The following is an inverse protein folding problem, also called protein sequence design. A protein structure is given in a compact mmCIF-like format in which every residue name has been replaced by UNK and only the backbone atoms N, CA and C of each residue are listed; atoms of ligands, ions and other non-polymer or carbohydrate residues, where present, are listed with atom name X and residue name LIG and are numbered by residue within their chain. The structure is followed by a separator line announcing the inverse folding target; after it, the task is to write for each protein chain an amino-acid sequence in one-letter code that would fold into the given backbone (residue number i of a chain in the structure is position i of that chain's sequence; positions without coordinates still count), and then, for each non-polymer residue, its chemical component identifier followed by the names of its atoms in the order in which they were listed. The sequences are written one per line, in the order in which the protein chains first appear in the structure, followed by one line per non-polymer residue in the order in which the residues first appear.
data_IF_267509660643
#
_entry.id   IF_267509660643
#
_cell.length_a   1.000
_cell.length_b   1.000
_cell.length_c   1.000
_cell.angle_alpha   90.00
_cell.angle_beta   90.00
_cell.angle_gamma   90.00
#
_symmetry.space_group_name_H-M   'P 1'
#
loop_
_entity.id
_entity.type
_entity.pdbx_description
1 polymer ?
#
# COMPACT_ATOMS: atom_id res chain seq x y z
N UNK A 1 14.32 -2.50 1.90
CA UNK A 1 12.73 -2.42 2.10
C UNK A 1 12.48 -1.00 1.05
N UNK A 2 10.83 -1.17 1.23
CA UNK A 2 10.05 -0.47 0.18
C UNK A 2 10.21 0.71 0.97
N UNK A 3 10.03 2.06 0.51
CA UNK A 3 10.04 3.28 1.20
C UNK A 3 8.64 3.72 1.90
N UNK A 4 8.53 4.30 2.76
CA UNK A 4 7.71 4.52 3.65
C UNK A 4 7.19 5.72 4.52
N UNK A 5 6.00 6.32 4.22
CA UNK A 5 6.07 7.83 4.78
C UNK A 5 4.90 7.32 6.06
N UNK A 6 5.43 7.80 7.17
CA UNK A 6 4.40 7.93 8.85
C UNK A 6 4.23 9.29 8.97
N UNK A 7 2.72 9.38 9.15
CA UNK A 7 2.14 10.24 9.37
C UNK A 7 1.91 9.95 11.52
N UNK A 8 2.32 11.32 11.95
CA UNK A 8 1.78 11.24 13.31
C UNK A 8 0.80 11.69 13.69
N UNK A 9 -0.27 11.31 14.25
CA UNK A 9 -1.53 11.32 14.53
C UNK A 9 -1.88 12.22 15.49
N UNK A 10 -0.57 12.42 16.41
CA UNK A 10 -0.74 13.94 17.26
C UNK A 10 -0.19 15.11 17.02
N UNK A 11 0.51 14.91 15.78
CA UNK A 11 0.85 16.12 14.99
C UNK A 11 0.35 16.04 13.67
N UNK A 12 -0.08 17.83 12.85
CA UNK A 12 -1.00 18.01 11.48
C UNK A 12 0.67 17.79 10.21
N UNK A 13 0.40 16.64 9.74
CA UNK A 13 1.41 15.89 8.99
C UNK A 13 1.93 17.43 7.62
N UNK A 14 0.48 17.50 7.40
CA UNK A 14 0.75 18.80 6.11
C UNK A 14 1.12 20.21 6.74
N UNK A 15 1.36 20.55 8.10
CA UNK A 15 2.28 21.62 8.64
C UNK A 15 3.40 21.21 9.35
N UNK A 16 3.87 20.12 9.63
CA UNK A 16 4.67 19.58 10.40
C UNK A 16 5.92 18.67 9.33
N UNK A 17 5.36 18.17 8.59
CA UNK A 17 5.50 17.13 7.77
C UNK A 17 5.64 15.58 8.15
N UNK A 18 6.00 14.71 7.14
CA UNK A 18 5.90 13.22 7.50
C UNK A 18 7.14 12.89 8.23
N UNK A 19 7.87 11.86 8.53
CA UNK A 19 8.68 10.71 8.53
C UNK A 19 8.92 10.16 7.80
N UNK A 20 9.72 10.06 7.26
CA UNK A 20 10.94 8.76 6.55
C UNK A 20 11.15 7.63 7.20
N UNK A 21 11.06 6.17 6.55
CA UNK A 21 11.78 4.87 6.78
C UNK A 21 11.17 4.60 5.76
N UNK A 22 12.15 2.72 6.12
CA UNK A 22 11.33 2.01 5.56
C UNK A 22 11.14 0.28 5.90
N UNK A 23 10.48 -0.35 5.49
CA UNK A 23 10.33 -1.88 5.69
C UNK A 23 10.95 -2.58 5.55
N UNK A 24 11.17 -3.08 7.00
CA UNK A 24 12.21 -3.77 7.37
C UNK A 24 11.67 -5.77 7.61
N UNK A 25 10.18 -5.89 7.39
CA UNK A 25 9.93 -7.03 7.40
C UNK A 25 8.40 -7.02 7.22
N UNK A 26 7.81 -7.96 6.43
CA UNK A 26 7.09 -8.66 6.41
C UNK A 26 6.47 -9.88 6.96
N UNK A 27 5.76 -10.25 8.01
CA UNK A 27 5.38 -11.56 8.60
C UNK A 27 4.78 -12.44 7.59
N UNK A 28 5.23 -14.11 7.37
CA UNK A 28 4.57 -14.93 6.58
C UNK A 28 3.70 -15.44 7.40
N UNK A 29 3.15 -15.03 8.23
CA UNK A 29 1.61 -15.49 9.06
C UNK A 29 1.24 -14.47 9.09
N UNK A 30 -0.07 -14.57 8.90
CA UNK A 30 -1.39 -13.96 9.18
C UNK A 30 -2.20 -14.00 10.38
N UNK A 31 -2.56 -13.09 10.80
CA UNK A 31 -3.94 -12.57 11.67
C UNK A 31 -5.51 -12.52 10.98
N UNK A 32 -6.10 -13.57 11.55
CA UNK A 32 -7.06 -13.72 10.78
C UNK A 32 -7.96 -12.41 11.56
N UNK A 33 -8.48 -11.66 11.48
CA UNK A 33 -9.93 -10.79 11.64
C UNK A 33 -11.09 -11.46 10.98
N UNK A 34 -11.85 -11.80 11.90
CA UNK A 34 -13.61 -12.16 11.77
C UNK A 34 -13.93 -10.74 11.22
N UNK A 35 -14.31 -10.60 10.30
CA UNK A 35 -15.56 -9.43 9.57
C UNK A 35 -16.49 -9.13 10.41
N UNK A 36 -17.20 -8.46 10.98
CA UNK A 36 -18.45 -8.02 11.56
C UNK A 36 -19.32 -8.73 10.28
N UNK A 37 -20.64 -9.14 10.76
CA UNK A 37 -21.89 -9.26 9.18
C UNK A 37 -22.34 -7.68 8.77
N UNK A 38 -21.72 -6.83 9.37
CA UNK A 38 -22.78 -5.79 8.93
C UNK A 38 -22.11 -4.51 8.27
N UNK A 39 -20.96 -4.79 7.45
CA UNK A 39 -20.17 -3.63 6.31
C UNK A 39 -20.70 -3.20 5.10
N UNK A 40 -22.25 -3.12 4.85
CA UNK A 40 -22.70 -2.49 3.35
C UNK A 40 -21.39 -2.40 2.68
N UNK A 41 -21.30 -2.91 1.72
CA UNK A 41 -20.45 -2.97 0.50
C UNK A 41 -21.31 -3.32 -0.49
N UNK A 42 -21.26 -2.65 -1.74
CA UNK A 42 -22.44 -2.77 -2.78
C UNK A 42 -22.16 -3.50 -3.95
N UNK A 43 -22.95 -4.20 -4.17
CA UNK A 43 -23.32 -5.38 -5.57
C UNK A 43 -21.77 -4.69 -6.25
N UNK A 44 -21.13 -6.11 -6.92
CA UNK A 44 -21.43 -6.43 -8.21
C UNK A 44 -20.94 -8.10 -8.54
N UNK A 45 -22.31 -9.16 -8.85
CA UNK A 45 -22.15 -10.57 -9.10
C UNK A 45 -21.43 -10.26 -10.49
N UNK A 46 -20.39 -11.22 -10.75
CA UNK A 46 -19.82 -11.31 -12.06
C UNK A 46 -18.67 -12.28 -12.50
N UNK A 47 -19.18 -13.20 -12.72
CA UNK A 47 -18.27 -14.87 -12.69
C UNK A 47 -17.10 -14.33 -13.29
N UNK A 48 -15.62 -15.17 -12.59
CA UNK A 48 -14.76 -16.21 -13.50
C UNK A 48 -13.43 -16.48 -12.28
N UNK A 49 -13.71 -18.11 -11.68
CA UNK A 49 -12.55 -18.77 -11.18
C UNK A 49 -12.01 -17.80 -10.54
N UNK A 50 -12.24 -17.63 -9.35
CA UNK A 50 -11.59 -17.47 -8.14
C UNK A 50 -10.48 -19.24 -7.67
N UNK A 51 -9.90 -19.12 -8.04
CA UNK A 51 -8.79 -19.87 -7.57
C UNK A 51 -7.86 -18.95 -6.57
N UNK A 52 -8.39 -18.52 -5.24
CA UNK A 52 -7.84 -18.04 -4.58
C UNK A 52 -8.20 -18.53 -3.35
N UNK A 53 -7.15 -19.41 -2.28
CA UNK A 53 -8.08 -20.11 -1.17
C UNK A 53 -7.72 -19.20 0.05
N UNK A 54 -8.63 -18.08 -0.23
CA UNK A 54 -8.94 -16.87 0.87
C UNK A 54 -10.09 -17.56 1.07
N UNK A 55 -10.10 -17.76 2.64
CA UNK A 55 -11.79 -18.31 3.41
C UNK A 55 -12.96 -16.83 3.05
N UNK A 56 -13.95 -17.16 2.46
CA UNK A 56 -14.73 -16.45 2.34
C UNK A 56 -15.48 -15.64 3.89
N UNK A 57 -14.76 -14.72 4.06
CA UNK A 57 -15.56 -13.91 5.19
C UNK A 57 -14.20 -13.63 6.61
N UNK A 58 -13.07 -14.38 6.19
CA UNK A 58 -12.35 -13.60 6.98
C UNK A 58 -11.32 -12.70 6.31
N UNK A 59 -10.72 -11.48 6.82
CA UNK A 59 -9.89 -10.64 6.30
C UNK A 59 -8.65 -11.50 7.00
N UNK A 60 -7.30 -11.48 6.21
CA UNK A 60 -6.28 -12.02 6.65
C UNK A 60 -5.24 -10.55 6.56
N UNK A 61 -4.49 -10.03 7.97
CA UNK A 61 -3.91 -9.09 8.36
C UNK A 61 -2.36 -9.61 8.36
N UNK A 62 -1.38 -8.79 8.06
CA UNK A 62 0.04 -9.30 8.05
C UNK A 62 0.62 -8.28 8.61
N UNK A 63 1.47 -8.69 9.76
CA UNK A 63 2.56 -7.81 10.37
C UNK A 63 3.42 -7.44 9.82
N UNK A 64 3.33 -6.26 9.79
CA UNK A 64 4.64 -5.29 8.48
C UNK A 64 5.51 -4.41 10.37
N UNK A 65 6.84 -4.80 10.04
CA UNK A 65 8.02 -3.84 10.83
C UNK A 65 8.46 -2.67 9.49
N UNK A 66 8.47 -1.82 10.25
CA UNK A 66 8.70 -0.06 9.60
C UNK A 66 9.89 0.22 10.25
N UNK A 67 11.53 0.63 9.85
CA UNK A 67 12.15 1.53 10.80
C UNK A 67 11.55 2.75 10.38
N UNK A 68 11.68 3.80 11.33
CA UNK A 68 12.10 5.16 11.41
C UNK A 68 13.65 5.56 11.32
N UNK A 69 13.52 6.56 10.05
CA UNK A 69 14.99 6.98 9.70
C UNK A 69 15.11 8.27 10.91
N UNK A 70 14.64 9.05 11.60
CA UNK A 70 14.41 9.25 12.87
C UNK A 70 13.39 9.43 13.30
N UNK A 71 14.04 9.97 14.60
CA UNK A 71 12.59 9.70 15.61
C UNK A 71 12.40 11.17 16.66
N UNK A 72 13.13 12.39 15.61
CA UNK A 72 12.77 13.52 16.15
C UNK A 72 12.16 14.51 15.19
N UNK A 73 11.37 15.01 15.12
CA UNK A 73 10.22 16.11 14.60
C UNK A 73 10.28 17.38 15.01
N UNK A 74 10.72 18.22 13.66
CA UNK A 74 10.35 19.85 14.08
C UNK A 74 8.93 20.49 14.54
N UNK A 75 8.44 20.87 15.32
CA UNK A 75 7.31 20.66 15.55
C UNK A 75 7.29 22.56 15.97
N UNK A 76 6.69 23.28 15.55
CA UNK A 76 7.04 24.86 15.59
C UNK A 76 8.76 25.30 15.72
N UNK A 77 9.04 26.00 16.89
CA UNK A 77 9.98 26.10 16.68
C UNK A 77 10.72 25.17 17.86
N UNK A 78 10.38 23.99 18.15
CA UNK A 78 10.58 22.85 18.94
C UNK A 78 11.02 21.82 18.54
N UNK A 79 12.09 20.70 18.87
CA UNK A 79 12.74 19.83 18.28
C UNK A 79 11.79 18.52 19.54
N UNK A 80 10.73 17.93 19.11
CA UNK A 80 10.34 16.66 19.49
C UNK A 80 10.71 15.82 19.39
N UNK A 81 10.54 14.87 20.85
CA UNK A 81 11.17 13.61 20.66
C UNK A 81 9.79 12.40 19.94
N UNK A 82 9.50 11.62 19.21
CA UNK A 82 8.90 10.65 19.41
C UNK A 82 9.08 9.86 20.59
N UNK A 83 7.54 9.42 20.94
CA UNK A 83 7.63 7.91 22.49
C UNK A 83 6.84 7.03 21.78
N UNK A 84 6.75 5.83 21.93
CA UNK A 84 6.31 4.60 21.93
C UNK A 84 4.85 4.51 22.50
N UNK A 85 3.51 3.95 22.03
CA UNK A 85 2.24 4.29 22.06
C UNK A 85 2.12 5.53 20.95
N UNK A 86 2.73 6.38 21.04
CA UNK A 86 1.88 6.80 19.85
C UNK A 86 1.04 6.38 18.20
N UNK A 87 0.19 7.25 18.24
CA UNK A 87 -0.82 6.13 16.94
C UNK A 87 -0.22 7.11 15.65
N UNK A 88 0.14 6.27 14.32
CA UNK A 88 1.22 6.54 13.46
C UNK A 88 0.15 5.79 12.29
N UNK A 89 -0.22 6.46 11.09
CA UNK A 89 -0.30 5.63 9.45
C UNK A 89 0.45 6.02 8.67
N UNK A 90 1.21 4.73 8.48
CA UNK A 90 1.84 4.37 7.41
C UNK A 90 1.92 4.26 5.96
N UNK A 91 2.22 5.03 5.44
CA UNK A 91 2.03 5.05 3.77
C UNK A 91 2.90 4.08 3.47
N UNK A 92 2.95 3.17 3.02
CA UNK A 92 3.82 2.13 1.89
C UNK A 92 4.09 2.55 0.64
N UNK A 93 5.23 2.76 -0.19
CA UNK A 93 5.51 2.72 -1.74
C UNK A 93 5.56 1.34 -2.43
N UNK A 94 4.75 1.01 -2.79
CA UNK A 94 4.64 -0.60 -3.12
C UNK A 94 4.94 -1.07 -4.98
N UNK A 95 5.18 0.28 -5.62
CA UNK A 95 5.94 0.38 -6.87
C UNK A 95 5.53 1.77 -7.52
N UNK A 96 6.08 1.75 -8.46
CA UNK A 96 6.20 2.59 -9.75
C UNK A 96 5.16 2.42 -11.52
N UNK A 97 4.11 2.87 -11.20
CA UNK A 97 3.27 2.30 -12.70
C UNK A 97 3.65 2.97 -13.44
N UNK A 98 4.25 2.30 -14.68
CA UNK A 98 4.49 3.78 -15.92
C UNK A 98 3.27 3.25 -17.00
N UNK A 99 3.39 4.62 -17.09
CA UNK A 99 1.75 4.75 -17.99
C UNK A 99 2.12 4.48 -19.36
N UNK A 100 3.37 4.52 -19.93
CA UNK A 100 3.73 4.42 -21.36
C UNK A 100 3.33 3.18 -21.71
N UNK A 101 3.60 2.40 -20.98
CA UNK A 101 2.75 0.87 -21.34
C UNK A 101 1.40 0.95 -21.71
N UNK A 102 0.91 1.70 -21.56
CA UNK A 102 -0.88 1.35 -21.91
C UNK A 102 -0.43 2.37 -23.60
N UNK A 103 0.20 3.30 -23.48
CA UNK A 103 0.59 4.25 -24.68
C UNK A 103 1.28 3.28 -25.92
N UNK A 104 2.13 2.18 -25.38
CA UNK A 104 3.03 1.72 -26.70
C UNK A 104 2.22 0.56 -26.63
N UNK A 105 1.03 -0.12 -26.07
CA UNK A 105 -0.05 -1.26 -26.65
C UNK A 105 -0.38 -1.18 -27.91
N UNK A 106 -1.15 -0.11 -28.36
CA UNK A 106 -1.75 -0.47 -29.84
C UNK A 106 -0.55 -0.59 -31.04
N UNK A 107 0.84 -0.08 -30.49
CA UNK A 107 1.81 0.08 -31.81
C UNK A 107 2.26 -1.49 -32.51
N UNK A 108 2.35 -2.49 -31.30
CA UNK A 108 2.28 -3.86 -31.30
C UNK A 108 1.85 -4.99 -32.02
N UNK A 109 0.26 -4.17 -32.17
CA UNK A 109 -0.77 -4.91 -32.64
C UNK A 109 -0.84 -4.92 -34.47
N UNK A 110 -0.32 -3.79 -35.08
CA UNK A 110 -0.11 -3.18 -36.44
C UNK A 110 1.22 -4.09 -37.21
N UNK A 111 2.23 -4.86 -36.10
CA UNK A 111 3.14 -5.72 -37.03
C UNK A 111 2.94 -6.99 -37.58
N UNK A 112 2.31 -7.85 -36.89
CA UNK A 112 2.16 -8.72 -37.75
C UNK A 112 0.65 -9.12 -39.01
N UNK A 113 -0.02 -8.38 -38.97
CA UNK A 113 -0.92 -8.13 -40.46
C UNK A 113 0.19 -7.68 -41.64
N UNK A 114 1.43 -7.12 -41.62
CA UNK A 114 1.52 -6.46 -42.56
C UNK A 114 2.56 -7.60 -43.44
N UNK A 115 3.16 -8.54 -42.87
CA UNK A 115 4.19 -9.55 -43.08
C UNK A 115 3.24 -11.39 -43.99
N UNK A 116 2.02 -11.15 -44.29
CA UNK A 116 1.22 -12.35 -44.45
C UNK A 116 0.81 -12.01 -45.84
N UNK A 117 1.09 -11.27 -46.85
CA UNK A 117 0.31 -10.67 -47.84
C UNK A 117 1.50 -11.09 -48.90
N UNK A 118 1.83 -11.93 -49.54
CA UNK A 118 1.96 -12.29 -50.76
C UNK A 118 1.63 -13.74 -51.11
#
# INVERSE_FOLDING_TARGET
GQDAEIKIDTFNFTRYGLLHGKVISVSRDAIIKDKPPGGMGTTKQGGALSESSEPVGQELLYAARVSLDGTKMQVEDKMVNLAPGMAVTVEIKTGQRRIIEYVMSPVLRYKQESLRER
#
